data_IF_025334720517
#
_entry.id   IF_025334720517
#
_cell.length_a   1.000
_cell.length_b   1.000
_cell.length_c   1.000
_cell.angle_alpha   90.00
_cell.angle_beta   90.00
_cell.angle_gamma   90.00
#
_symmetry.space_group_name_H-M   'P 1'
#
loop_
_entity.id
_entity.type
_entity.pdbx_description
1 polymer ?
#
# COMPACT_ATOMS: atom_id res chain seq x y z
N UNK A 1 64.32 10.92 37.61
CA UNK A 1 63.40 9.58 37.72
C UNK A 1 61.88 10.46 37.73
N UNK A 2 61.83 11.76 37.57
CA UNK A 2 60.06 12.19 37.26
C UNK A 2 59.65 11.83 35.69
N UNK A 3 60.71 12.20 34.40
CA UNK A 3 60.26 12.34 33.20
C UNK A 3 59.86 10.90 32.27
N UNK A 4 60.99 9.83 32.88
CA UNK A 4 60.62 8.56 32.71
C UNK A 4 58.98 8.09 32.97
N UNK A 5 58.60 8.39 34.40
CA UNK A 5 57.17 8.04 34.74
C UNK A 5 55.98 8.82 33.39
N UNK A 6 56.26 10.08 33.45
CA UNK A 6 55.37 10.87 32.60
C UNK A 6 55.35 10.58 30.99
N UNK A 7 56.66 10.13 30.70
CA UNK A 7 56.25 9.24 29.13
C UNK A 7 55.53 8.20 29.27
N UNK A 8 55.72 7.25 30.54
CA UNK A 8 55.08 6.06 30.67
C UNK A 8 53.23 6.50 30.23
N UNK A 9 53.06 6.93 31.32
CA UNK A 9 51.60 7.38 31.18
C UNK A 9 50.97 8.16 30.26
N UNK A 10 51.94 8.67 29.77
CA UNK A 10 51.38 9.99 28.42
C UNK A 10 51.07 8.82 27.26
N UNK A 11 52.02 7.78 26.85
CA UNK A 11 51.70 6.60 25.84
C UNK A 11 50.62 6.09 26.52
N UNK A 12 50.26 5.49 27.42
CA UNK A 12 48.90 4.74 28.10
C UNK A 12 47.94 5.22 27.71
N UNK A 13 48.20 6.54 28.13
CA UNK A 13 46.79 7.57 27.80
C UNK A 13 46.48 7.38 26.20
N UNK A 14 47.81 7.86 25.34
CA UNK A 14 47.40 8.14 23.98
C UNK A 14 46.68 6.18 23.06
N UNK A 15 47.33 5.41 23.99
CA UNK A 15 46.71 3.97 23.53
C UNK A 15 45.51 3.51 24.03
N UNK A 16 44.97 4.74 25.03
CA UNK A 16 43.44 4.22 25.59
C UNK A 16 42.70 5.14 24.61
N UNK A 17 42.96 6.52 24.14
CA UNK A 17 42.82 7.28 23.52
C UNK A 17 42.52 6.14 22.16
N UNK A 18 43.13 5.99 21.19
CA UNK A 18 43.06 4.97 20.02
C UNK A 18 42.22 4.12 20.20
N UNK A 19 42.24 3.31 21.08
CA UNK A 19 40.95 2.04 21.05
C UNK A 19 39.22 2.62 21.46
N UNK A 20 39.60 3.79 21.94
CA UNK A 20 38.20 4.34 22.27
C UNK A 20 37.77 4.96 20.83
N UNK A 21 39.11 5.33 20.00
CA UNK A 21 38.51 6.35 18.50
C UNK A 21 38.13 4.78 17.70
N UNK A 22 39.17 4.00 18.01
CA UNK A 22 39.06 2.51 16.95
C UNK A 22 37.45 2.02 17.36
N UNK A 23 36.79 2.37 18.81
CA UNK A 23 35.39 1.47 19.06
C UNK A 23 34.10 2.82 18.27
N UNK A 24 34.27 3.85 18.53
CA UNK A 24 33.59 4.84 17.80
C UNK A 24 33.34 4.55 16.23
N UNK A 25 34.70 4.26 15.62
CA UNK A 25 34.64 3.93 14.21
C UNK A 25 33.85 2.34 14.19
N UNK A 26 34.23 1.38 15.00
CA UNK A 26 33.63 0.24 14.68
C UNK A 26 32.05 0.40 15.05
N UNK A 27 31.50 1.08 16.42
CA UNK A 27 30.26 1.21 16.35
C UNK A 27 29.54 2.40 15.10
N UNK A 28 30.05 3.16 14.56
CA UNK A 28 29.61 4.36 13.36
C UNK A 28 29.60 3.11 12.24
N UNK A 29 29.98 2.23 12.01
CA UNK A 29 30.09 0.80 10.55
C UNK A 29 29.03 0.16 11.33
N UNK A 30 29.27 0.04 12.57
CA UNK A 30 27.84 -1.68 12.73
C UNK A 30 26.26 -0.91 12.35
N UNK A 31 26.73 0.64 12.52
CA UNK A 31 24.96 0.72 12.80
C UNK A 31 24.65 1.45 11.27
N UNK A 32 24.49 0.05 10.53
CA UNK A 32 24.14 0.13 9.42
C UNK A 32 22.58 1.07 9.60
N UNK A 33 22.67 2.31 9.00
CA UNK A 33 21.77 3.06 9.02
C UNK A 33 20.35 2.83 8.76
N UNK A 34 19.88 2.80 10.06
CA UNK A 34 18.18 2.70 10.06
C UNK A 34 17.44 3.92 9.85
N UNK A 35 17.53 4.38 8.54
CA UNK A 35 17.48 5.93 8.06
C UNK A 35 15.57 6.16 8.72
N UNK A 36 15.43 6.41 9.56
CA UNK A 36 14.81 7.15 9.99
C UNK A 36 14.32 8.55 9.09
N UNK A 37 12.92 8.77 8.50
CA UNK A 37 12.22 9.76 7.57
C UNK A 37 12.33 10.96 7.87
N UNK A 38 13.06 11.79 7.00
CA UNK A 38 13.61 13.53 7.12
C UNK A 38 14.45 14.13 7.62
N UNK A 39 15.57 13.05 6.81
CA UNK A 39 16.93 14.11 6.84
C UNK A 39 17.20 14.29 5.52
N UNK A 40 17.51 15.56 5.23
CA UNK A 40 18.25 15.59 3.99
C UNK A 40 19.92 15.30 3.93
N UNK A 41 20.39 14.09 3.45
CA UNK A 41 21.20 13.54 3.50
C UNK A 41 22.00 13.36 2.01
N UNK A 42 23.13 14.64 2.21
CA UNK A 42 24.15 15.03 1.52
C UNK A 42 24.92 13.48 0.92
N UNK A 43 24.78 12.69 -0.11
CA UNK A 43 24.92 11.48 -0.43
C UNK A 43 26.18 11.69 -1.62
N UNK A 44 27.60 11.67 -1.45
CA UNK A 44 28.37 11.94 -2.07
C UNK A 44 28.94 11.09 -3.47
N UNK A 45 28.31 9.66 -2.99
CA UNK A 45 28.76 8.16 -3.55
C UNK A 45 27.32 7.92 -4.44
N UNK A 46 27.71 7.86 -5.88
CA UNK A 46 26.19 7.68 -7.03
C UNK A 46 25.55 6.32 -6.64
N UNK A 47 26.49 5.09 -6.44
CA UNK A 47 26.15 4.26 -5.84
C UNK A 47 25.02 4.16 -4.89
N UNK A 48 25.50 4.71 -3.78
CA UNK A 48 24.52 4.89 -2.34
C UNK A 48 23.14 5.38 -3.09
N UNK A 49 23.05 6.43 -3.71
CA UNK A 49 21.76 7.40 -4.57
C UNK A 49 21.10 6.35 -5.33
N UNK A 50 21.84 5.49 -6.34
CA UNK A 50 20.95 4.32 -6.46
C UNK A 50 20.26 3.31 -6.21
N UNK A 51 21.09 2.86 -4.97
CA UNK A 51 20.40 2.00 -3.58
C UNK A 51 19.02 2.87 -2.92
N UNK A 52 19.65 3.94 -2.61
CA UNK A 52 17.98 4.31 -1.82
C UNK A 52 16.94 4.71 -2.87
N UNK A 53 17.40 5.39 -4.31
CA UNK A 53 16.15 5.03 -5.65
C UNK A 53 15.45 3.85 -5.29
N UNK A 54 16.26 2.83 -5.63
CA UNK A 54 15.82 1.48 -5.52
C UNK A 54 15.35 0.79 -4.95
N UNK A 55 15.46 0.84 -3.56
CA UNK A 55 14.56 1.03 -2.15
C UNK A 55 13.36 1.73 -2.02
N UNK A 56 13.21 2.24 -2.79
CA UNK A 56 12.22 3.69 -2.70
C UNK A 56 11.34 4.01 -3.91
N UNK A 57 11.54 2.99 -5.18
CA UNK A 57 10.46 2.94 -5.92
C UNK A 57 9.86 1.78 -6.11
N UNK A 58 8.73 1.95 -6.23
CA UNK A 58 7.31 1.35 -6.36
C UNK A 58 7.30 0.61 -7.85
N UNK A 59 7.19 -0.60 -8.66
CA UNK A 59 7.06 -1.05 -9.07
C UNK A 59 5.85 -1.54 -9.85
N UNK A 60 5.33 -2.30 -8.53
CA UNK A 60 3.84 -2.25 -8.94
C UNK A 60 2.69 -2.76 -7.38
N UNK A 61 1.68 -2.60 -7.38
CA UNK A 61 1.37 -2.87 -6.33
C UNK A 61 0.02 -4.23 -6.46
N UNK A 62 -0.12 -4.82 -5.39
CA UNK A 62 -0.80 -6.15 -5.14
C UNK A 62 -2.07 -5.26 -4.39
N UNK A 63 -3.28 -5.34 -4.84
CA UNK A 63 -4.16 -5.01 -4.36
C UNK A 63 -5.19 -6.39 -3.66
N UNK A 64 -5.62 -6.48 -2.63
CA UNK A 64 -6.36 -7.90 -2.57
C UNK A 64 -8.07 -6.97 -1.17
N UNK A 65 -9.10 -7.21 -2.03
CA UNK A 65 -10.71 -6.99 -1.08
C UNK A 65 -11.10 -8.10 -1.05
N UNK A 66 -11.63 -8.89 0.15
CA UNK A 66 -12.12 -9.98 0.48
C UNK A 66 -13.68 -9.88 -0.86
N UNK A 67 -14.23 -8.88 -0.98
CA UNK A 67 -15.62 -8.63 -1.65
C UNK A 67 -14.87 -9.07 -3.22
N UNK A 68 -14.33 -7.88 -3.76
CA UNK A 68 -13.97 -7.55 -4.90
C UNK A 68 -12.69 -8.63 -5.50
N UNK A 69 -12.02 -9.20 -4.93
CA UNK A 69 -11.04 -9.75 -5.15
C UNK A 69 -9.51 -9.24 -5.45
N UNK A 70 -8.80 -9.78 -6.33
CA UNK A 70 -7.37 -9.03 -5.96
C UNK A 70 -7.24 -8.85 -7.95
N UNK A 71 -6.11 -7.46 -7.29
CA UNK A 71 -6.30 -7.23 -8.83
C UNK A 71 -4.41 -6.39 -8.95
N UNK A 72 -4.22 -6.24 -9.83
CA UNK A 72 -2.40 -5.94 -10.04
C UNK A 72 -2.83 -4.05 -10.34
N UNK A 73 -1.74 -3.39 -9.69
CA UNK A 73 -1.80 -2.04 -10.19
C UNK A 73 0.08 -1.77 -10.63
N UNK A 74 0.18 -1.87 -12.35
CA UNK A 74 1.43 -1.24 -12.60
C UNK A 74 1.72 0.06 -13.26
N UNK A 75 0.93 0.45 -13.44
CA UNK A 75 1.22 1.54 -14.29
C UNK A 75 1.88 3.15 -13.63
N UNK A 76 3.11 3.52 -14.21
CA UNK A 76 4.16 4.25 -13.88
C UNK A 76 3.42 5.30 -13.25
N UNK A 77 2.63 6.15 -13.63
CA UNK A 77 2.37 7.82 -13.77
C UNK A 77 1.14 7.23 -11.81
N UNK A 78 0.56 5.92 -12.08
CA UNK A 78 -0.67 6.30 -10.77
C UNK A 78 0.10 5.48 -9.88
N UNK A 79 1.29 4.80 -10.18
CA UNK A 79 2.04 4.70 -8.97
C UNK A 79 3.16 5.67 -8.07
N UNK A 80 3.33 6.54 -9.32
CA UNK A 80 4.30 7.95 -8.41
C UNK A 80 2.60 8.65 -8.03
N UNK A 81 1.47 8.76 -8.41
CA UNK A 81 0.11 9.63 -7.35
C UNK A 81 0.40 9.06 -5.76
N UNK A 82 0.10 7.84 -6.27
CA UNK A 82 0.22 7.17 -4.80
C UNK A 82 1.81 7.22 -3.95
N UNK A 83 2.48 7.31 -4.83
CA UNK A 83 3.78 7.61 -3.65
C UNK A 83 3.78 8.57 -3.43
N UNK A 84 3.41 9.86 -4.18
CA UNK A 84 3.20 11.43 -3.60
C UNK A 84 2.80 11.70 -2.81
N UNK A 85 1.48 10.69 -2.21
CA UNK A 85 0.61 10.59 -1.00
C UNK A 85 1.42 10.36 -0.07
N UNK A 86 1.84 9.14 -0.32
CA UNK A 86 2.46 8.59 1.00
C UNK A 86 3.88 8.75 1.63
N UNK A 87 4.48 10.12 0.74
CA UNK A 87 5.56 10.51 1.25
C UNK A 87 5.34 11.68 1.71
N UNK A 88 3.91 12.18 1.58
CA UNK A 88 3.74 14.13 2.08
C UNK A 88 2.82 13.51 3.37
N UNK A 89 2.55 12.18 3.63
CA UNK A 89 1.97 11.54 4.68
C UNK A 89 2.80 11.80 5.96
N UNK A 90 1.92 12.31 7.30
CA UNK A 90 3.02 11.76 8.39
C UNK A 90 2.73 10.53 9.13
N UNK A 91 3.61 9.89 9.81
CA UNK A 91 4.01 8.21 9.84
C UNK A 91 3.57 8.51 11.47
N UNK A 92 2.69 7.66 12.30
CA UNK A 92 2.88 7.44 13.43
C UNK A 92 2.83 6.17 13.80
N UNK A 93 3.25 5.60 15.19
CA UNK A 93 3.03 4.70 15.45
C UNK A 93 1.70 4.11 16.34
N UNK A 94 1.15 2.75 16.07
CA UNK A 94 -0.31 2.97 17.02
C UNK A 94 -1.68 3.22 16.13
N UNK A 95 -2.77 2.19 16.23
CA UNK A 95 -3.64 0.74 16.78
C UNK A 95 -4.72 0.97 16.77
N UNK A 96 -5.30 -0.15 15.34
CA UNK A 96 -6.61 -1.14 15.38
C UNK A 96 -7.29 -0.36 14.05
N UNK A 97 -7.55 -0.96 13.16
CA UNK A 97 -8.57 0.00 12.07
C UNK A 97 -10.12 -0.82 12.17
N UNK A 98 -10.73 -0.34 12.30
CA UNK A 98 -12.04 -0.70 12.11
C UNK A 98 -12.46 -1.69 11.00
N UNK A 99 -12.97 -2.76 10.99
CA UNK A 99 -12.78 -4.09 10.02
C UNK A 99 -14.12 -3.94 9.11
N UNK A 100 -14.55 -2.52 8.53
CA UNK A 100 -15.40 -2.29 7.61
C UNK A 100 -14.62 -1.83 6.30
N UNK A 101 -15.43 -2.81 5.20
CA UNK A 101 -14.17 -2.46 3.79
C UNK A 101 -13.04 -1.88 3.32
N UNK A 102 -12.16 -2.99 3.78
CA UNK A 102 -10.89 -3.34 3.89
C UNK A 102 -10.12 -3.58 2.90
N UNK A 103 -9.27 -2.47 2.11
CA UNK A 103 -8.77 -3.28 0.68
C UNK A 103 -7.15 -3.26 1.69
N UNK A 104 -6.38 -4.44 1.18
CA UNK A 104 -5.02 -4.88 1.79
C UNK A 104 -4.10 -5.15 0.44
N UNK A 105 -2.73 -4.99 0.78
CA UNK A 105 -2.12 -6.57 -0.20
C UNK A 105 -0.72 -5.88 -0.14
N UNK A 106 0.13 -5.77 -1.02
CA UNK A 106 1.92 -5.39 -1.03
C UNK A 106 2.05 -4.72 -1.92
N UNK A 107 3.10 -3.76 -1.64
CA UNK A 107 3.69 -2.69 -2.53
C UNK A 107 4.87 -3.63 -2.69
N UNK A 108 4.85 -3.86 -3.93
CA UNK A 108 6.73 -4.04 -4.72
C UNK A 108 7.16 -3.05 -5.02
N UNK A 109 8.85 -3.42 -4.33
CA UNK A 109 9.97 -1.92 -5.11
C UNK A 109 10.95 -2.70 -6.01
N UNK A 110 11.67 -1.71 -6.82
CA UNK A 110 12.52 -1.97 -7.20
C UNK A 110 13.79 -2.51 -6.94
N UNK A 111 14.10 -3.07 -6.09
CA UNK A 111 14.88 -3.76 -5.30
C UNK A 111 14.54 -5.11 -4.65
N UNK A 112 13.54 -5.24 -4.88
CA UNK A 112 13.19 -7.04 -4.95
C UNK A 112 12.36 -7.13 -3.41
N UNK A 113 12.17 -5.97 -2.68
CA UNK A 113 11.29 -6.21 -1.11
C UNK A 113 10.13 -5.69 -1.59
N UNK A 114 9.06 -6.21 -0.39
CA UNK A 114 8.10 -5.88 -0.49
C UNK A 114 7.20 -5.43 0.82
N UNK A 115 6.63 -4.83 0.83
CA UNK A 115 6.05 -3.89 1.82
C UNK A 115 4.57 -4.25 1.85
N UNK A 116 3.52 -4.66 3.08
CA UNK A 116 2.64 -4.59 3.81
C UNK A 116 2.25 -3.53 3.59
N UNK A 117 0.84 -3.42 3.06
CA UNK A 117 -0.20 -2.73 3.17
C UNK A 117 -1.58 -2.43 3.56
N UNK A 118 -2.65 -1.94 4.27
CA UNK A 118 -3.73 -1.93 4.38
C UNK A 118 -4.61 -0.34 4.68
N UNK A 119 -6.28 -0.02 4.01
CA UNK A 119 -6.64 1.08 3.74
C UNK A 119 -8.14 0.99 3.94
N UNK A 120 -8.35 1.48 5.07
CA UNK A 120 -10.00 1.78 5.27
C UNK A 120 -9.96 3.43 5.56
N UNK A 121 -10.48 3.79 6.50
CA UNK A 121 -10.47 4.75 7.04
C UNK A 121 -9.06 5.81 7.45
N UNK A 122 -8.20 4.40 7.71
CA UNK A 122 -6.39 5.21 7.89
C UNK A 122 -5.51 4.39 6.68
N UNK A 123 -4.71 4.59 6.58
CA UNK A 123 -3.91 3.99 5.20
C UNK A 123 -2.51 3.28 6.34
N UNK A 124 -2.26 2.21 5.94
CA UNK A 124 -1.44 1.72 6.79
C UNK A 124 -0.62 1.23 5.84
N UNK A 125 1.02 1.29 6.34
CA UNK A 125 2.24 0.93 6.00
C UNK A 125 2.78 0.01 6.47
N UNK A 126 3.57 -1.18 6.37
CA UNK A 126 4.26 -2.16 7.75
C UNK A 126 3.43 -1.72 8.97
N UNK A 127 4.63 -1.49 9.49
CA UNK A 127 3.96 -1.10 11.37
C UNK A 127 3.96 0.62 11.56
N UNK A 128 3.35 1.36 10.34
CA UNK A 128 3.39 2.84 10.70
C UNK A 128 1.47 2.99 10.01
N UNK A 129 0.80 3.89 10.78
CA UNK A 129 0.00 4.64 10.01
C UNK A 129 0.09 5.94 9.28
N UNK A 130 -0.01 6.37 8.73
CA UNK A 130 -0.29 7.59 7.76
C UNK A 130 -1.18 8.44 8.15
N UNK A 131 -1.04 9.66 9.14
CA UNK A 131 -2.17 11.12 8.82
C UNK A 131 -1.40 12.11 7.86
N UNK A 132 -2.49 12.23 7.00
CA UNK A 132 -2.15 13.64 6.55
C UNK A 132 -2.74 14.80 7.40
N UNK A 133 -2.10 15.82 7.04
CA UNK A 133 -2.66 17.26 7.79
C UNK A 133 -4.25 17.69 7.20
N UNK A 134 -4.27 17.31 5.98
CA UNK A 134 -5.66 17.26 5.39
C UNK A 134 -6.33 16.03 5.40
N UNK A 135 -6.06 14.95 6.99
CA UNK A 135 -5.73 13.73 6.59
C UNK A 135 -7.28 12.43 5.85
N UNK A 136 -8.09 13.13 5.93
CA UNK A 136 -9.15 12.40 5.12
C UNK A 136 -9.46 12.85 3.71
N UNK A 137 -9.24 13.55 2.93
CA UNK A 137 -9.26 13.91 1.58
C UNK A 137 -7.83 13.36 1.03
N UNK A 138 -6.88 12.66 1.59
CA UNK A 138 -5.94 12.17 0.97
C UNK A 138 -5.93 10.83 0.84
N UNK A 139 -6.25 9.90 1.57
CA UNK A 139 -6.63 8.74 2.40
C UNK A 139 -7.77 8.67 1.60
N UNK A 140 -8.85 9.11 1.17
CA UNK A 140 -10.10 9.16 0.15
C UNK A 140 -9.59 9.07 -0.82
N UNK A 141 -8.43 9.90 -1.47
CA UNK A 141 -7.66 9.77 -3.03
C UNK A 141 -7.17 8.46 -3.14
N UNK A 142 -6.45 7.70 -1.77
CA UNK A 142 -5.82 6.35 -2.12
C UNK A 142 -6.76 5.15 -2.58
N UNK A 143 -8.02 5.35 -1.46
CA UNK A 143 -8.63 4.58 -1.20
C UNK A 143 -9.73 4.05 -2.70
N UNK A 144 -9.75 5.05 -3.47
CA UNK A 144 -10.43 5.36 -4.37
C UNK A 144 -9.84 4.81 -6.03
N UNK A 145 -8.42 5.07 -5.56
CA UNK A 145 -7.60 4.39 -6.68
C UNK A 145 -7.03 2.92 -6.54
N UNK A 146 -7.46 2.50 -5.10
CA UNK A 146 -7.03 1.12 -4.97
C UNK A 146 -8.74 0.45 -5.52
N UNK A 147 -10.02 0.82 -5.24
CA UNK A 147 -11.31 0.34 -5.51
C UNK A 147 -11.37 0.27 -6.77
N UNK A 148 -10.79 1.86 -7.56
CA UNK A 148 -11.04 1.44 -9.14
C UNK A 148 -10.10 0.56 -10.14
N UNK A 149 -8.79 0.10 -9.65
CA UNK A 149 -8.21 -0.53 -9.90
C UNK A 149 -8.42 -2.16 -9.64
N UNK A 150 -9.19 -2.21 -8.72
CA UNK A 150 -10.49 -3.33 -8.05
C UNK A 150 -11.42 -3.93 -9.17
N UNK A 151 -11.99 -2.75 -9.45
CA UNK A 151 -12.87 -2.74 -10.74
C UNK A 151 -12.76 -2.98 -12.08
N UNK A 152 -12.34 -4.28 -12.04
CA UNK A 152 -11.71 -5.19 -13.11
C UNK A 152 -13.13 -6.13 -13.62
N UNK A 153 -13.70 -6.05 -14.96
CA UNK A 153 -14.26 -7.63 -15.77
C UNK A 153 -14.25 -8.53 -15.08
N UNK A 154 -12.59 -9.04 -15.03
CA UNK A 154 -12.92 -10.21 -14.15
C UNK A 154 -12.96 -10.41 -12.47
N UNK A 155 -12.90 -9.58 -11.93
CA UNK A 155 -12.86 -9.60 -10.71
C UNK A 155 -14.67 -9.16 -10.05
N UNK A 156 -15.54 -8.83 -11.08
CA UNK A 156 -16.70 -8.49 -11.35
C UNK A 156 -17.12 -9.82 -11.47
N UNK A 157 -16.69 -10.77 -12.77
CA UNK A 157 -17.07 -11.83 -12.89
C UNK A 157 -16.94 -12.93 -12.26
N UNK A 158 -16.34 -13.15 -11.21
CA UNK A 158 -15.34 -13.89 -9.99
C UNK A 158 -16.55 -13.75 -8.99
N UNK A 159 -16.83 -12.48 -9.00
CA UNK A 159 -17.59 -12.58 -7.47
C UNK A 159 -18.91 -12.30 -7.88
N UNK A 160 -19.73 -12.51 -8.55
CA UNK A 160 -20.83 -12.51 -8.86
C UNK A 160 -21.13 -14.30 -9.31
N UNK A 161 -20.35 -14.95 -10.01
CA UNK A 161 -19.74 -16.45 -10.04
C UNK A 161 -19.90 -16.89 -8.37
N UNK A 162 -19.52 -16.43 -7.58
CA UNK A 162 -19.15 -16.90 -6.19
C UNK A 162 -20.17 -16.47 -5.21
N UNK A 163 -21.08 -15.45 -5.71
CA UNK A 163 -22.26 -14.62 -5.22
C UNK A 163 -23.23 -16.25 -5.45
N UNK A 164 -24.12 -16.38 -3.93
CA UNK A 164 -24.88 -16.94 -3.45
C UNK A 164 -26.40 -16.32 -4.59
N UNK A 165 -26.79 -15.33 -4.50
CA UNK A 165 -27.99 -14.36 -4.68
C UNK A 165 -27.15 -13.09 -4.88
N UNK A 166 -27.78 -12.51 -6.52
CA UNK A 166 -27.34 -11.12 -6.79
C UNK A 166 -28.42 -10.55 -6.33
N UNK A 167 -28.34 -9.01 -5.40
CA UNK A 167 -29.52 -8.33 -5.69
C UNK A 167 -28.86 -6.72 -5.77
N UNK A 168 -29.93 -6.25 -6.97
CA UNK A 168 -30.18 -5.31 -8.02
C UNK A 168 -31.04 -4.08 -7.17
N UNK A 169 -30.53 -3.01 -6.84
CA UNK A 169 -31.68 -1.72 -6.73
C UNK A 169 -30.93 -0.76 -6.93
N UNK A 170 -31.88 0.60 -7.10
CA UNK A 170 -31.65 1.99 -7.64
C UNK A 170 -30.71 2.76 -5.99
N UNK A 171 -29.29 3.63 -7.06
CA UNK A 171 -28.49 3.87 -6.23
C UNK A 171 -29.39 4.59 -4.79
N UNK A 172 -30.18 5.40 -5.53
CA UNK A 172 -30.99 6.36 -4.80
C UNK A 172 -32.34 5.29 -3.46
N UNK A 173 -32.48 3.72 -3.55
CA UNK A 173 -32.75 3.33 -2.80
C UNK A 173 -31.93 2.54 -1.41
N UNK A 174 -32.80 2.67 -0.18
CA UNK A 174 -31.70 1.77 0.94
C UNK A 174 -32.34 -0.06 0.34
N UNK A 175 -31.22 -0.45 0.33
CA UNK A 175 -30.90 -2.00 0.57
C UNK A 175 -32.00 -3.01 1.44
N UNK A 176 -33.13 -3.39 1.25
CA UNK A 176 -34.11 -4.20 1.71
C UNK A 176 -34.58 -5.28 0.81
N UNK A 177 -33.50 -6.29 1.41
CA UNK A 177 -33.93 -7.67 0.59
C UNK A 177 -34.99 -8.19 0.32
N UNK A 178 -36.31 -8.07 1.23
CA UNK A 178 -37.61 -8.11 1.26
C UNK A 178 -38.77 -7.24 -0.01
N UNK A 179 -37.73 -6.23 -0.13
CA UNK A 179 -38.77 -5.13 -1.02
C UNK A 179 -39.00 -5.13 -2.37
N UNK A 180 -39.79 -5.02 -2.93
CA UNK A 180 -40.36 -5.19 -4.33
C UNK A 180 -39.46 -4.41 -5.00
N UNK A 181 -38.61 -3.13 -4.96
CA UNK A 181 -37.73 -2.43 -5.42
C UNK A 181 -36.60 -3.05 -5.72
N UNK A 182 -36.09 -4.24 -4.92
CA UNK A 182 -35.05 -5.35 -5.32
C UNK A 182 -35.10 -6.14 -6.02
N UNK A 183 -34.48 -6.16 -7.11
CA UNK A 183 -34.70 -7.17 -8.00
C UNK A 183 -33.82 -8.15 -7.55
N UNK A 184 -33.71 -9.79 -7.21
CA UNK A 184 -32.76 -10.95 -6.66
C UNK A 184 -33.14 -11.56 -7.53
N UNK A 185 -31.65 -11.67 -8.39
CA UNK A 185 -31.33 -12.55 -9.66
C UNK A 185 -30.40 -14.35 -9.05
N UNK A 186 -31.60 -15.11 -9.19
CA UNK A 186 -30.65 -16.59 -8.61
C UNK A 186 -30.51 -17.38 -9.60
N UNK A 187 -30.61 -18.73 -9.58
CA UNK A 187 -30.29 -20.07 -10.53
C UNK A 187 -29.99 -19.83 -12.49
N UNK A 188 -31.06 -20.00 -12.79
CA UNK A 188 -30.61 -19.51 -14.75
C UNK A 188 -30.56 -18.50 -14.77
N UNK A 189 -31.19 -16.56 -14.18
CA UNK A 189 -31.17 -15.59 -14.36
C UNK A 189 -29.62 -15.34 -14.22
N UNK A 190 -28.99 -16.12 -13.06
CA UNK A 190 -27.49 -15.84 -12.73
C UNK A 190 -26.68 -16.07 -13.76
N UNK A 191 -26.59 -17.33 -14.27
CA UNK A 191 -25.74 -17.65 -15.46
C UNK A 191 -26.02 -17.01 -16.49
N UNK A 192 -27.26 -16.48 -16.95
CA UNK A 192 -27.71 -15.75 -17.98
C UNK A 192 -26.84 -14.22 -17.79
N UNK A 193 -27.07 -13.55 -16.60
CA UNK A 193 -26.21 -12.64 -16.77
C UNK A 193 -24.91 -12.53 -16.59
N UNK A 194 -23.89 -13.91 -16.03
CA UNK A 194 -22.88 -14.40 -15.95
C UNK A 194 -22.44 -14.27 -17.27
N UNK A 195 -23.27 -14.78 -18.40
CA UNK A 195 -23.08 -14.81 -19.77
C UNK A 195 -22.80 -13.35 -20.71
N UNK A 196 -23.71 -12.95 -20.56
CA UNK A 196 -24.00 -11.24 -20.68
C UNK A 196 -23.07 -10.46 -20.26
N UNK A 197 -22.10 -10.99 -19.04
CA UNK A 197 -21.35 -9.74 -18.76
C UNK A 197 -19.47 -10.33 -19.76
N UNK A 198 -19.66 -11.90 -19.35
CA UNK A 198 -18.61 -12.37 -19.91
C UNK A 198 -18.48 -12.24 -21.52
N UNK A 199 -19.76 -11.95 -22.61
CA UNK A 199 -19.69 -11.05 -23.40
C UNK A 199 -19.11 -10.13 -23.95
N UNK A 200 -19.75 -9.06 -23.10
CA UNK A 200 -19.50 -7.80 -22.93
C UNK A 200 -18.36 -7.30 -23.32
N UNK A 201 -18.14 -5.86 -24.07
CA UNK A 201 -16.76 -5.53 -24.20
C UNK A 201 -16.83 -4.20 -22.73
N UNK A 202 -17.65 -3.70 -23.13
CA UNK A 202 -18.46 -2.50 -21.63
C UNK A 202 -20.06 -2.61 -21.57
N UNK A 203 -19.77 -2.82 -20.31
CA UNK A 203 -20.90 -3.23 -19.81
C UNK A 203 -22.43 -2.01 -20.26
N UNK A 204 -21.45 -0.55 -20.52
CA UNK A 204 -22.80 0.52 -20.70
C UNK A 204 -23.60 0.40 -22.62
N UNK A 205 -22.56 -0.43 -23.07
CA UNK A 205 -22.94 -0.61 -24.11
C UNK A 205 -24.39 -2.04 -24.77
N UNK A 206 -24.08 -2.96 -23.58
CA UNK A 206 -24.78 -4.14 -23.67
C UNK A 206 -26.50 -4.16 -23.91
N UNK A 207 -26.82 -3.89 -25.07
CA UNK A 207 -28.03 -4.22 -24.90
C UNK A 207 -29.04 -5.31 -24.18
N UNK A 208 -28.50 -6.64 -24.10
CA UNK A 208 -28.87 -7.33 -23.71
C UNK A 208 -28.75 -7.66 -21.79
N UNK A 209 -27.89 -7.12 -21.88
CA UNK A 209 -27.62 -6.36 -19.80
C UNK A 209 -28.99 -5.63 -19.76
N UNK A 210 -29.26 -4.68 -20.05
CA UNK A 210 -30.11 -3.62 -19.91
C UNK A 210 -31.14 -4.04 -19.81
N UNK A 211 -31.24 -5.21 -20.97
CA UNK A 211 -32.78 -5.71 -20.84
C UNK A 211 -33.39 -6.79 -19.68
N UNK A 212 -31.89 -7.59 -19.24
CA UNK A 212 -31.77 -7.77 -18.20
C UNK A 212 -32.09 -7.57 -16.73
N UNK A 213 -31.90 -6.52 -16.75
CA UNK A 213 -31.73 -5.39 -15.55
C UNK A 213 -32.82 -4.10 -15.26
N UNK A 214 -33.59 -4.63 -16.33
CA UNK A 214 -34.84 -3.40 -16.53
C UNK A 214 -36.10 -4.40 -15.99
#
# INVERSE_FOLDING_TARGET
MTEVIFVRYSAVILSFIRCISLLFLGFFNYRNFGVTTNELVILDDKNEVFKLIDKNTPISVQIEDERWGQAVLADPEVLFQIWRVIRESKSYPSKFVPNQDRINGYIFFRDGSKEYFSISDRFQLGEYFLESKEGEMEVGKLYRIFRHTLETKNNLLTMVEKAGAIYLFRAEDTFDPDSEKVLRITGEAKKELLSCLARSEKIEESKELNDLLS
#
